data_IF_525410504036
#
_entry.id   IF_525410504036
#
_cell.length_a   1.000
_cell.length_b   1.000
_cell.length_c   1.000
_cell.angle_alpha   90.00
_cell.angle_beta   90.00
_cell.angle_gamma   90.00
#
_symmetry.space_group_name_H-M   'P 1'
#
loop_
_entity.id
_entity.type
_entity.pdbx_description
1 polymer ?
#
# COMPACT_ATOMS: atom_id res chain seq x y z
N UNK A 1 -26.18 16.52 8.53
CA UNK A 1 -25.76 15.90 7.92
C UNK A 1 -25.72 14.22 7.95
N UNK A 2 -26.47 13.14 8.06
CA UNK A 2 -25.98 12.37 8.86
C UNK A 2 -25.44 11.01 7.48
N UNK A 3 -24.02 10.95 8.27
CA UNK A 3 -22.53 9.94 7.39
C UNK A 3 -24.26 8.63 7.65
N UNK A 4 -24.37 8.31 6.26
CA UNK A 4 -24.42 6.33 5.84
C UNK A 4 -23.58 5.76 6.39
N UNK A 5 -24.09 5.34 7.91
CA UNK A 5 -22.66 3.86 8.68
C UNK A 5 -22.91 2.86 8.17
N UNK A 6 -23.60 2.47 6.68
CA UNK A 6 -23.52 1.30 6.16
C UNK A 6 -22.34 1.15 4.90
N UNK A 7 -21.29 1.97 4.83
CA UNK A 7 -20.73 1.82 3.66
C UNK A 7 -19.88 0.72 3.85
N UNK A 8 -19.70 0.12 3.02
CA UNK A 8 -19.23 -1.91 2.71
C UNK A 8 -17.51 -0.95 2.66
N UNK A 9 -16.74 -2.00 3.42
CA UNK A 9 -14.85 -1.58 2.96
C UNK A 9 -14.64 -1.76 1.50
N UNK A 10 -15.43 -2.44 0.63
CA UNK A 10 -15.26 -2.60 -0.52
C UNK A 10 -15.71 -1.21 -1.23
N UNK A 11 -17.00 -0.74 -1.14
CA UNK A 11 -17.24 0.47 -1.44
C UNK A 11 -16.07 1.19 -1.59
N UNK A 12 -15.78 1.34 0.21
CA UNK A 12 -14.60 2.72 0.92
C UNK A 12 -13.52 2.37 0.04
N UNK A 13 -12.93 1.42 -0.54
CA UNK A 13 -11.62 0.78 -1.05
C UNK A 13 -11.70 1.40 -2.27
N UNK A 14 -12.51 0.94 -3.00
CA UNK A 14 -12.90 1.41 -5.04
C UNK A 14 -12.90 2.73 -4.59
N UNK A 15 -13.63 3.62 -3.65
CA UNK A 15 -13.39 5.38 -3.51
C UNK A 15 -12.08 5.31 -3.54
N UNK A 16 -11.56 5.12 -2.40
CA UNK A 16 -9.84 5.27 -2.71
C UNK A 16 -9.13 4.49 -3.57
N UNK A 17 -9.26 3.85 -3.93
CA UNK A 17 -8.45 3.66 -5.03
C UNK A 17 -8.70 4.58 -6.39
N UNK A 18 -9.81 5.03 -6.69
CA UNK A 18 -10.36 6.34 -7.82
C UNK A 18 -9.49 7.21 -7.34
N UNK A 19 -9.53 8.12 -6.18
CA UNK A 19 -9.05 9.15 -5.36
C UNK A 19 -7.67 9.10 -5.20
N UNK A 20 -6.83 8.28 -4.93
CA UNK A 20 -5.42 8.62 -3.80
C UNK A 20 -4.77 9.24 -5.04
N UNK A 21 -4.22 9.23 -5.82
CA UNK A 21 -3.10 10.27 -6.64
C UNK A 21 -4.01 11.21 -6.99
N UNK A 22 -5.25 11.77 -7.03
CA UNK A 22 -6.19 12.85 -7.18
C UNK A 22 -6.03 13.49 -6.11
N UNK A 23 -5.22 13.43 -4.92
CA UNK A 23 -5.64 13.65 -3.35
C UNK A 23 -4.06 13.99 -3.09
N UNK A 24 -3.22 12.79 -2.89
CA UNK A 24 -1.94 12.43 -2.18
C UNK A 24 -0.94 13.15 -3.70
N UNK A 25 0.24 13.65 -3.59
CA UNK A 25 1.29 13.91 -4.63
C UNK A 25 1.96 12.87 -5.05
N UNK A 26 1.84 12.73 -6.44
CA UNK A 26 2.54 11.98 -7.26
C UNK A 26 4.08 11.32 -6.81
N UNK A 27 4.60 12.37 -6.44
CA UNK A 27 6.00 12.56 -5.90
C UNK A 27 6.01 11.45 -5.06
N UNK A 28 5.09 11.25 -3.86
CA UNK A 28 4.90 10.44 -2.74
C UNK A 28 4.86 8.79 -3.46
N UNK A 29 5.24 8.46 -4.71
CA UNK A 29 4.51 7.39 -4.58
C UNK A 29 6.12 6.43 -4.89
N UNK A 30 7.22 6.74 -4.61
CA UNK A 30 8.57 6.22 -4.09
C UNK A 30 8.66 6.41 -2.53
N UNK A 31 7.49 6.35 -1.40
CA UNK A 31 7.69 6.71 -0.27
C UNK A 31 6.76 5.74 0.53
N UNK A 32 6.77 4.06 0.14
CA UNK A 32 6.31 3.73 0.97
C UNK A 32 5.69 3.44 2.40
N UNK A 33 6.64 4.07 3.78
CA UNK A 33 5.96 4.34 4.66
C UNK A 33 5.37 5.42 4.71
N UNK A 34 5.76 6.61 4.10
CA UNK A 34 4.79 7.63 4.06
C UNK A 34 3.23 7.23 3.85
N UNK A 35 2.91 6.56 2.16
CA UNK A 35 1.81 6.07 1.07
C UNK A 35 0.92 5.23 2.14
N UNK A 36 1.19 4.16 3.14
CA UNK A 36 1.18 3.69 4.42
C UNK A 36 0.30 3.97 5.10
N UNK A 37 1.26 5.06 5.69
CA UNK A 37 0.58 5.91 6.57
C UNK A 37 -0.11 6.88 6.31
N UNK A 38 -0.12 7.26 5.10
CA UNK A 38 -1.55 8.07 4.95
C UNK A 38 -2.47 7.15 4.71
N UNK A 39 -2.55 6.05 3.76
CA UNK A 39 -3.61 5.53 4.02
C UNK A 39 -4.24 4.30 5.31
N UNK A 40 -3.30 5.04 5.95
CA UNK A 40 -4.29 3.81 7.24
C UNK A 40 -4.81 5.27 8.45
N UNK A 41 -4.09 6.75 7.74
CA UNK A 41 -4.69 7.54 8.67
C UNK A 41 -5.90 7.90 8.11
N UNK A 42 -5.70 7.84 6.88
CA UNK A 42 -7.43 7.67 5.64
C UNK A 42 -8.31 7.09 6.28
N UNK A 43 -7.99 5.74 5.98
CA UNK A 43 -8.95 4.86 6.63
C UNK A 43 -9.70 4.76 7.77
N UNK A 44 -9.00 5.13 9.05
CA UNK A 44 -9.25 5.17 10.34
C UNK A 44 -10.10 6.47 10.93
N UNK A 45 -9.53 7.35 9.55
CA UNK A 45 -10.39 8.83 10.03
C UNK A 45 -12.13 8.39 9.27
N UNK A 46 -12.16 7.27 8.34
CA UNK A 46 -13.74 7.06 7.96
C UNK A 46 -14.15 5.61 8.56
N UNK A 47 -13.81 5.59 9.91
CA UNK A 47 -14.19 4.82 10.83
C UNK A 47 -13.52 2.93 11.23
N UNK A 48 -12.41 2.66 10.18
CA UNK A 48 -12.22 1.42 9.98
C UNK A 48 -10.63 1.14 11.12
N UNK A 49 -10.68 0.08 11.01
CA UNK A 49 -9.65 -0.41 11.82
C UNK A 49 -8.52 -0.76 10.86
N UNK A 50 -7.43 0.36 10.67
CA UNK A 50 -6.05 0.22 10.16
C UNK A 50 -5.33 0.12 10.59
N UNK A 51 -4.07 -0.95 9.78
CA UNK A 51 -2.40 -0.78 10.18
C UNK A 51 -1.41 -1.14 9.21
N UNK A 52 0.03 -1.04 9.97
CA UNK A 52 0.59 -1.44 8.94
C UNK A 52 1.51 -3.06 8.55
N UNK A 53 2.05 -3.16 7.29
CA UNK A 53 2.55 -4.29 7.60
C UNK A 53 3.95 -4.26 6.58
N UNK A 54 5.09 -4.31 7.37
CA UNK A 54 6.30 -4.63 6.61
C UNK A 54 5.72 -5.91 6.31
N UNK A 55 6.92 -5.73 4.97
CA UNK A 55 6.58 -7.17 3.61
C UNK A 55 7.50 -6.98 2.90
N UNK A 56 8.35 -8.17 2.48
CA UNK A 56 8.81 -7.96 1.17
C UNK A 56 7.95 -7.95 -0.46
N UNK A 57 8.44 -7.20 -1.18
CA UNK A 57 7.86 -7.54 -2.40
C UNK A 57 8.32 -8.32 -3.93
N UNK A 58 7.86 -9.28 -4.13
CA UNK A 58 8.39 -9.74 -5.33
C UNK A 58 7.66 -9.70 -6.65
N UNK A 59 8.25 -9.30 -7.64
CA UNK A 59 7.28 -9.44 -8.73
C UNK A 59 7.94 -10.68 -9.75
N UNK A 60 7.56 -11.05 -9.90
CA UNK A 60 7.99 -12.72 -10.72
C UNK A 60 7.26 -12.23 -12.03
N UNK A 61 8.35 -12.61 -13.06
CA UNK A 61 8.02 -11.94 -14.48
C UNK A 61 8.62 -13.55 -15.11
N UNK A 62 8.54 -13.39 -16.73
CA UNK A 62 9.07 -14.94 -17.53
C UNK A 62 10.83 -14.97 -17.26
N UNK A 63 11.66 -13.87 -17.20
CA UNK A 63 12.87 -13.65 -17.28
C UNK A 63 13.79 -13.42 -15.56
N UNK A 64 12.81 -13.77 -14.46
CA UNK A 64 13.13 -13.75 -13.52
C UNK A 64 12.28 -13.01 -12.11
N UNK A 65 12.80 -12.57 -11.13
CA UNK A 65 12.44 -12.07 -10.20
C UNK A 65 13.37 -10.78 -10.00
N UNK A 66 12.24 -9.56 -9.79
CA UNK A 66 12.11 -8.40 -9.17
C UNK A 66 12.13 -8.34 -7.62
N UNK A 67 12.94 -7.80 -6.59
CA UNK A 67 12.42 -7.75 -5.59
C UNK A 67 12.89 -6.20 -4.44
N UNK A 68 12.28 -5.99 -3.88
CA UNK A 68 12.12 -5.01 -2.88
C UNK A 68 11.90 -4.84 -1.71
N UNK A 69 12.69 -4.67 -0.84
CA UNK A 69 12.80 -4.70 0.66
C UNK A 69 13.08 -5.58 1.02
N UNK A 70 14.00 -5.32 2.21
CA UNK A 70 14.84 -6.57 2.76
C UNK A 70 15.50 -7.55 2.21
N UNK A 71 16.32 -7.24 1.07
CA UNK A 71 17.35 -7.88 0.44
C UNK A 71 18.59 -7.34 0.84
N UNK A 72 19.66 -8.16 0.80
CA UNK A 72 21.38 -8.19 0.86
C UNK A 72 21.65 -6.79 0.19
N UNK A 73 20.66 -6.01 -0.78
CA UNK A 73 21.49 -4.57 -1.02
C UNK A 73 20.95 -3.41 -0.69
N UNK A 74 21.82 -3.11 0.18
CA UNK A 74 21.16 -1.91 0.98
C UNK A 74 21.56 -0.57 0.04
N UNK A 75 20.70 0.55 -0.31
CA UNK A 75 20.61 1.35 -1.05
C UNK A 75 21.33 2.75 -0.35
N UNK A 76 22.18 3.21 -0.42
CA UNK A 76 22.47 4.66 0.88
C UNK A 76 21.38 5.43 0.49
N UNK A 77 20.78 6.76 2.08
CA UNK A 77 20.20 7.02 1.79
C UNK A 77 18.31 6.43 1.64
N UNK A 78 18.22 5.34 1.75
CA UNK A 78 17.02 4.27 1.66
C UNK A 78 17.08 3.62 2.84
N UNK A 79 15.60 3.15 3.24
CA UNK A 79 15.29 2.37 4.15
C UNK A 79 15.48 0.94 2.69
N UNK A 80 16.02 0.11 3.85
CA UNK A 80 15.65 -1.34 2.85
C UNK A 80 14.47 -2.12 3.59
N UNK A 81 13.43 -1.63 3.56
CA UNK A 81 12.12 -2.55 3.51
C UNK A 81 10.98 -2.15 2.74
N UNK A 82 9.77 -2.98 2.86
CA UNK A 82 8.70 -1.98 1.93
C UNK A 82 7.75 -2.44 3.35
N UNK A 83 6.20 -1.43 3.31
CA UNK A 83 5.27 -1.53 4.05
C UNK A 83 4.23 -0.91 3.42
N UNK A 84 3.35 -1.61 3.66
CA UNK A 84 1.81 -1.59 3.12
C UNK A 84 0.94 -1.10 4.43
N UNK A 85 -0.03 -0.70 3.48
CA UNK A 85 -1.29 -0.10 4.40
C UNK A 85 -2.14 -1.66 4.73
N UNK A 86 -2.91 -2.39 5.42
CA UNK A 86 -3.86 -3.16 6.03
C UNK A 86 -5.12 -2.89 6.45
N UNK A 87 -6.64 -3.50 5.82
CA UNK A 87 -7.57 -2.20 6.69
C UNK A 87 -8.71 -3.92 6.61
N UNK A 88 -9.09 -4.37 7.05
CA UNK A 88 -10.08 -5.61 7.34
C UNK A 88 -10.31 -6.69 6.42
N UNK A 89 -9.00 -7.48 6.26
CA UNK A 89 -8.65 -8.42 5.28
C UNK A 89 -8.29 -8.20 3.95
N UNK A 90 -7.98 -6.41 3.47
CA UNK A 90 -7.37 -5.82 2.67
C UNK A 90 -5.79 -5.93 3.11
N UNK A 91 -4.98 -5.78 1.68
CA UNK A 91 -3.83 -5.24 1.47
C UNK A 91 -4.05 -3.82 1.15
N UNK A 92 -3.33 -2.99 1.33
CA UNK A 92 -3.62 -1.62 -0.06
C UNK A 92 -1.85 -1.11 0.12
N UNK A 93 -1.83 -1.36 -1.15
CA UNK A 93 -0.22 -0.91 -1.54
C UNK A 93 -0.35 0.41 -2.53
N UNK A 94 0.37 1.45 -2.08
CA UNK A 94 0.39 2.76 -2.75
C UNK A 94 1.95 3.29 -2.85
N UNK A 95 2.87 2.09 -3.41
CA UNK A 95 4.10 2.98 -3.80
C UNK A 95 4.57 1.65 -4.66
N UNK A 96 4.05 0.88 -5.13
CA UNK A 96 4.27 -0.47 -6.06
C UNK A 96 4.83 0.27 -7.82
N UNK A 97 5.01 1.35 -7.79
CA UNK A 97 5.96 2.48 -8.71
C UNK A 97 6.75 1.49 -8.65
N UNK A 98 7.57 1.82 -7.60
CA UNK A 98 9.11 0.85 -7.68
C UNK A 98 9.07 -0.24 -8.13
N UNK A 99 8.04 -1.06 -8.94
CA UNK A 99 8.14 -1.96 -9.39
C UNK A 99 7.89 -1.93 -11.36
N UNK A 100 7.95 -0.48 -11.34
CA UNK A 100 7.64 0.63 -13.05
C UNK A 100 8.98 0.26 -13.43
N UNK A 101 10.20 0.16 -12.45
CA UNK A 101 11.33 0.33 -13.17
C UNK A 101 12.06 -1.17 -13.73
N UNK A 102 11.26 -2.32 -13.49
CA UNK A 102 11.43 -3.38 -14.01
C UNK A 102 10.18 -4.02 -15.29
N UNK A 103 9.01 -3.14 -14.91
CA UNK A 103 7.37 -3.06 -15.88
C UNK A 103 6.85 -2.56 -15.86
N UNK A 104 6.59 -1.55 -16.80
CA UNK A 104 5.93 -0.38 -17.01
C UNK A 104 4.36 -0.33 -16.62
N UNK A 105 4.01 -1.97 -17.10
CA UNK A 105 2.33 -1.95 -16.56
C UNK A 105 2.01 -2.42 -15.31
N UNK A 106 2.97 -2.17 -14.13
CA UNK A 106 2.48 -1.91 -12.88
C UNK A 106 1.56 -1.03 -12.57
N UNK A 107 0.68 -1.53 -11.91
CA UNK A 107 -0.23 -0.09 -11.60
C UNK A 107 0.32 0.60 -10.41
N UNK A 108 0.05 2.15 -10.17
CA UNK A 108 0.76 2.82 -9.06
C UNK A 108 0.41 2.53 -7.62
N UNK A 109 -0.89 2.37 -7.89
CA UNK A 109 -1.68 1.40 -6.50
C UNK A 109 -2.32 0.19 -6.76
N UNK A 110 -2.24 -0.59 -5.53
CA UNK A 110 -2.67 -2.43 -5.47
C UNK A 110 -3.75 -2.29 -4.52
N UNK A 111 -4.46 -2.11 -4.42
CA UNK A 111 -5.69 -2.90 -3.39
C UNK A 111 -6.01 -4.33 -3.71
N UNK A 112 -5.55 -5.18 -2.48
CA UNK A 112 -6.44 -6.85 -3.10
C UNK A 112 -6.57 -7.67 -1.82
N UNK A 113 -6.84 -8.66 -1.94
CA UNK A 113 -7.17 -9.59 -0.40
C UNK A 113 -5.89 -9.64 0.25
N UNK A 114 -5.54 -9.71 1.26
CA UNK A 114 -4.88 -10.90 2.77
C UNK A 114 -5.05 -12.29 1.89
N UNK A 115 -4.08 -13.10 2.12
CA UNK A 115 -3.95 -14.32 2.16
C UNK A 115 -4.16 -14.72 3.52
N UNK A 116 -4.77 -16.37 3.86
CA UNK A 116 -4.58 -16.89 5.67
C UNK A 116 -3.64 -16.55 5.88
N UNK A 117 -3.26 -16.64 7.37
CA UNK A 117 -2.37 -16.21 8.16
C UNK A 117 -1.13 -17.49 7.97
N UNK A 118 -1.22 -18.91 7.78
CA UNK A 118 -0.73 -19.68 7.34
C UNK A 118 -0.03 -19.65 5.80
N UNK A 119 -0.45 -18.99 5.03
CA UNK A 119 0.45 -18.45 3.68
C UNK A 119 2.03 -17.36 4.20
N UNK A 120 3.04 -17.96 3.56
CA UNK A 120 3.88 -17.49 3.45
C UNK A 120 4.04 -15.42 2.47
N UNK A 121 3.37 -15.94 1.66
CA UNK A 121 2.44 -14.81 1.18
C UNK A 121 1.44 -13.74 2.14
N UNK A 122 1.73 -12.66 2.43
CA UNK A 122 0.72 -11.64 3.25
C UNK A 122 -0.57 -11.71 1.58
N UNK A 123 -0.31 -11.39 0.35
CA UNK A 123 -1.04 -11.11 -0.55
C UNK A 123 -0.43 -11.43 -2.15
N UNK A 124 -1.33 -11.73 -3.10
CA UNK A 124 -1.02 -11.97 -4.27
C UNK A 124 -1.88 -10.48 -5.31
N UNK A 125 -1.20 -10.41 -6.22
CA UNK A 125 -1.81 -10.03 -7.50
C UNK A 125 -1.27 -10.58 -9.09
N UNK A 126 -2.27 -11.38 -9.54
CA UNK A 126 -1.99 -11.60 -11.00
C UNK A 126 -1.94 -9.99 -12.35
N UNK A 127 -0.83 -9.81 -13.22
CA UNK A 127 -0.97 -8.66 -13.92
C UNK A 127 -1.55 -9.28 -15.04
N UNK A 128 -1.03 -10.81 -15.13
CA UNK A 128 -1.35 -11.20 -16.15
C UNK A 128 -1.05 -12.90 -15.95
N UNK A 129 -0.83 -13.77 -16.94
CA UNK A 129 -1.11 -15.17 -16.96
C UNK A 129 0.65 -15.78 -16.19
N UNK A 130 1.62 -14.85 -16.47
CA UNK A 130 3.28 -15.13 -16.49
C UNK A 130 3.58 -13.93 -15.86
N UNK A 131 2.99 -12.78 -15.00
CA UNK A 131 3.16 -11.92 -14.22
C UNK A 131 2.45 -11.44 -13.04
N UNK A 132 3.49 -11.66 -11.83
CA UNK A 132 2.05 -11.21 -10.69
C UNK A 132 3.69 -10.42 -9.67
N UNK A 133 2.51 -10.23 -8.62
CA UNK A 133 3.00 -9.20 -7.53
C UNK A 133 3.08 -10.14 -6.35
N UNK A 134 3.72 -10.53 -5.59
CA UNK A 134 4.08 -10.80 -4.23
C UNK A 134 4.14 -10.07 -3.20
N UNK A 135 3.18 -9.93 -2.00
CA UNK A 135 3.54 -9.58 -0.88
C UNK A 135 3.84 -10.50 0.33
N UNK A 136 5.10 -10.63 0.49
CA UNK A 136 6.23 -11.76 1.30
C UNK A 136 6.50 -11.30 2.53
N UNK A 137 5.68 -12.06 3.27
CA UNK A 137 6.69 -11.44 5.08
C UNK A 137 7.94 -11.40 4.82
N UNK A 138 8.25 -10.25 5.89
CA UNK A 138 9.75 -9.96 5.61
C UNK A 138 10.85 -11.24 6.06
N UNK A 139 11.57 -11.56 5.70
CA UNK A 139 12.55 -12.66 5.85
C UNK A 139 13.21 -12.09 7.15
N UNK A 140 14.05 -13.43 8.00
CA UNK A 140 13.91 -13.10 9.63
C UNK A 140 15.59 -12.55 8.96
N UNK A 141 16.01 -11.66 9.92
CA UNK A 141 17.43 -10.89 9.52
C UNK A 141 16.93 -9.64 10.69
N UNK A 142 18.06 -8.92 10.79
CA UNK A 142 18.35 -7.49 11.78
C UNK A 142 18.42 -6.41 10.83
N UNK A 143 16.87 -6.19 10.43
CA UNK A 143 16.37 -5.14 9.53
C UNK A 143 16.69 -3.86 10.19
N UNK A 144 16.77 -3.09 9.52
CA UNK A 144 16.29 -1.25 10.29
C UNK A 144 14.91 -1.20 10.12
N UNK A 145 14.21 -0.77 11.28
CA UNK A 145 12.98 -0.49 12.04
C UNK A 145 12.21 0.26 10.37
N UNK A 146 11.25 0.42 10.40
CA UNK A 146 10.40 1.39 9.48
C UNK A 146 10.46 2.97 10.07
N UNK A 147 10.98 3.80 8.81
CA UNK A 147 11.66 4.84 8.71
C UNK A 147 10.33 5.89 9.58
N UNK A 148 10.52 6.67 10.60
CA UNK A 148 9.29 7.26 10.97
C UNK A 148 9.28 8.54 9.78
N UNK A 149 7.64 8.85 9.62
CA UNK A 149 7.53 9.51 8.46
C UNK A 149 7.02 11.29 9.32
N UNK A 150 6.93 12.25 8.93
CA UNK A 150 6.58 13.43 8.49
C UNK A 150 5.22 13.44 9.86
N UNK A 151 4.77 13.41 10.80
CA UNK A 151 3.66 13.23 11.54
C UNK A 151 2.14 14.44 10.88
N UNK A 152 2.80 15.39 10.63
CA UNK A 152 1.71 16.76 10.34
C UNK A 152 1.83 16.54 8.27
N UNK A 153 2.55 16.15 8.01
CA UNK A 153 2.72 15.61 6.54
C UNK A 153 1.53 14.21 6.10
N UNK A 154 1.72 13.34 6.76
CA UNK A 154 0.47 12.12 7.09
C UNK A 154 -0.54 12.30 7.51
N UNK A 155 -0.73 13.54 8.44
CA UNK A 155 -2.34 13.89 8.89
C UNK A 155 -2.50 14.94 8.05
N UNK A 156 -2.30 15.46 7.33
CA UNK A 156 -2.93 16.41 6.35
C UNK A 156 -3.13 15.73 5.07
N UNK A 157 -2.74 15.23 4.33
CA UNK A 157 -2.69 14.19 3.25
C UNK A 157 -3.49 12.78 3.80
N UNK A 158 -3.65 12.20 5.01
CA UNK A 158 -4.21 11.20 4.95
C UNK A 158 -5.94 12.04 5.70
N UNK A 159 -5.77 13.38 6.20
CA UNK A 159 -7.42 13.91 6.23
C UNK A 159 -7.94 14.39 4.82
N UNK A 160 -7.04 14.85 3.80
CA UNK A 160 -7.28 14.98 2.68
C UNK A 160 -7.86 13.96 1.73
N UNK A 161 -8.02 12.34 1.97
CA UNK A 161 -7.58 11.67 1.03
C UNK A 161 -8.79 11.07 1.64
N UNK A 162 -8.98 11.07 3.26
CA UNK A 162 -10.87 10.82 3.45
C UNK A 162 -11.87 11.59 2.78
N UNK A 163 -11.23 13.01 2.96
CA UNK A 163 -12.61 13.67 2.53
C UNK A 163 -12.86 13.36 1.01
N UNK A 164 -11.89 13.13 0.43
CA UNK A 164 -12.19 13.02 -0.99
C UNK A 164 -12.86 11.50 -1.41
N UNK A 165 -12.42 10.59 -0.52
CA UNK A 165 -13.31 9.37 -0.26
C UNK A 165 -15.03 9.41 0.20
N UNK A 166 -15.03 10.31 1.00
CA UNK A 166 -16.89 10.63 1.37
C UNK A 166 -17.45 11.42 0.07
N UNK A 167 -16.31 12.46 -0.23
CA UNK A 167 -17.40 13.06 -1.51
C UNK A 167 -17.73 12.21 -1.94
N UNK A 168 -16.75 11.08 -2.75
CA UNK A 168 -17.06 10.06 -3.88
C UNK A 168 -18.10 8.74 -3.43
N UNK A 169 -18.13 8.85 -2.35
CA UNK A 169 -19.15 7.88 -2.11
C UNK A 169 -20.71 8.64 -1.48
N UNK A 170 -21.06 9.81 -1.63
CA UNK A 170 -22.05 10.52 -1.64
C UNK A 170 -22.09 10.99 -2.97
N UNK A 171 -21.70 10.70 -3.93
CA UNK A 171 -21.86 11.43 -5.34
C UNK A 171 -22.90 10.28 -5.91
#
# INVERSE_FOLDING_TARGET
MTLNLNTSIEATLAALGATYYQTVPSEHKTYCALTAQVTAHALKALGFTAGLLECQVLYGYPQGNFVVGFTDQEQPGKWNGHVVCSCQGWLIDAATTHLQAAEPLVPDLVITRLLPPWSSALAKKSIDEQRSILWLRPPPGNWQPMPAEPAELVAQEGRALAAAVRQRLSA
#
